data_IF_693444308295
#
_entry.id   IF_693444308295
#
_cell.length_a   1.000
_cell.length_b   1.000
_cell.length_c   1.000
_cell.angle_alpha   90.00
_cell.angle_beta   90.00
_cell.angle_gamma   90.00
#
_symmetry.space_group_name_H-M   'P 1'
#
loop_
_entity.id
_entity.type
_entity.pdbx_description
1 polymer ?
#
# COMPACT_ATOMS: atom_id res chain seq x y z
N UNK A 1 5.88 14.41 -20.36
CA UNK A 1 7.02 14.18 -19.57
C UNK A 1 6.54 13.15 -18.43
N UNK A 2 5.17 12.01 -18.94
CA UNK A 2 4.81 11.32 -17.88
C UNK A 2 4.52 9.72 -19.13
N UNK A 3 4.63 9.39 -20.34
CA UNK A 3 4.50 9.28 -21.24
C UNK A 3 5.06 7.34 -20.67
N UNK A 4 5.67 7.13 -19.86
CA UNK A 4 6.42 5.66 -19.32
C UNK A 4 4.70 5.06 -18.33
N UNK A 5 3.80 6.16 -18.39
CA UNK A 5 2.45 6.29 -18.07
C UNK A 5 1.36 5.48 -18.68
N UNK A 6 1.72 6.45 -19.74
CA UNK A 6 0.72 7.05 -20.58
C UNK A 6 0.57 6.08 -21.75
N UNK A 7 1.64 4.94 -22.01
CA UNK A 7 1.70 3.97 -23.24
C UNK A 7 1.20 2.73 -22.56
N UNK A 8 1.41 2.40 -21.22
CA UNK A 8 1.17 1.15 -20.65
C UNK A 8 -0.36 1.13 -20.33
N UNK A 9 -0.87 2.49 -19.98
CA UNK A 9 -2.16 2.25 -19.69
C UNK A 9 -2.94 2.48 -21.04
N UNK A 10 -2.79 3.05 -21.94
CA UNK A 10 -3.77 3.47 -23.62
C UNK A 10 -3.10 2.19 -23.80
N UNK A 11 -1.78 1.03 -24.34
CA UNK A 11 -2.40 -0.22 -24.43
C UNK A 11 -2.97 -1.12 -23.80
N UNK A 12 -2.78 -1.54 -23.12
CA UNK A 12 -4.30 -1.74 -21.93
C UNK A 12 -5.25 -1.57 -22.58
N UNK A 13 -5.76 -1.00 -22.21
CA UNK A 13 -7.08 -0.20 -23.15
C UNK A 13 -6.88 -0.24 -24.41
N UNK A 14 -6.18 -0.67 -25.10
CA UNK A 14 -6.29 -0.88 -26.66
C UNK A 14 -6.52 -1.83 -26.93
N UNK A 15 -5.74 -2.77 -26.05
CA UNK A 15 -5.99 -4.68 -25.68
C UNK A 15 -7.63 -5.10 -25.62
N UNK A 16 -7.92 -4.20 -24.94
CA UNK A 16 -9.24 -4.72 -24.09
C UNK A 16 -10.42 -4.24 -25.31
N UNK A 17 -9.99 -2.98 -25.60
CA UNK A 17 -11.34 -2.51 -26.60
C UNK A 17 -10.78 -2.91 -28.45
N UNK A 18 -9.67 -3.69 -28.27
CA UNK A 18 -9.87 -4.45 -29.70
C UNK A 18 -10.45 -5.99 -29.48
N UNK A 19 -10.65 -6.67 -27.93
CA UNK A 19 -11.50 -7.28 -27.47
C UNK A 19 -13.03 -6.92 -27.68
N UNK A 20 -13.05 -6.59 -26.98
CA UNK A 20 -14.41 -5.77 -27.23
C UNK A 20 -15.25 -5.45 -28.12
N UNK A 21 -14.36 -4.75 -29.08
CA UNK A 21 -14.62 -4.03 -30.07
C UNK A 21 -15.39 -5.39 -31.21
N UNK A 22 -14.21 -6.17 -31.25
CA UNK A 22 -15.12 -7.77 -32.04
C UNK A 22 -16.38 -8.37 -31.65
N UNK A 23 -16.68 -7.86 -30.56
CA UNK A 23 -18.02 -8.73 -30.10
C UNK A 23 -19.03 -7.59 -30.06
N UNK A 24 -18.92 -6.58 -30.09
CA UNK A 24 -19.62 -5.82 -29.47
C UNK A 24 -19.89 -4.40 -30.44
N UNK A 25 -18.95 -4.28 -31.16
CA UNK A 25 -18.45 -3.25 -32.55
C UNK A 25 -17.41 -2.30 -31.42
N UNK A 26 -16.74 -1.68 -32.85
CA UNK A 26 -15.72 -1.04 -32.32
C UNK A 26 -15.96 0.81 -32.23
N UNK A 27 -17.28 1.26 -32.40
CA UNK A 27 -17.93 2.34 -32.30
C UNK A 27 -18.89 2.35 -30.91
N UNK A 28 -19.07 0.73 -30.60
CA UNK A 28 -20.01 0.76 -29.32
C UNK A 28 -19.50 1.48 -28.31
N UNK A 29 -20.52 1.98 -27.60
CA UNK A 29 -20.02 2.76 -26.09
C UNK A 29 -20.06 1.66 -24.93
N UNK A 30 -20.75 0.05 -25.30
CA UNK A 30 -20.72 -0.73 -24.23
C UNK A 30 -19.23 -1.16 -24.49
N UNK A 31 -18.88 -1.34 -25.60
CA UNK A 31 -17.29 -1.93 -25.81
C UNK A 31 -15.92 -0.92 -25.02
N UNK A 32 -16.68 0.39 -25.11
CA UNK A 32 -15.45 1.09 -24.58
C UNK A 32 -15.73 1.23 -22.45
N UNK A 33 -16.83 0.88 -22.43
CA UNK A 33 -16.84 1.14 -21.07
C UNK A 33 -16.74 -0.24 -20.89
N UNK A 34 -16.70 -1.63 -21.25
CA UNK A 34 -16.05 -2.57 -20.62
C UNK A 34 -14.51 -2.48 -20.68
N UNK A 35 -13.88 -2.04 -22.01
CA UNK A 35 -12.79 -1.69 -21.64
C UNK A 35 -12.29 -0.55 -20.61
N UNK A 36 -12.94 -0.03 -20.34
CA UNK A 36 -12.18 0.87 -19.55
C UNK A 36 -12.31 -0.05 -17.76
N UNK A 37 -13.46 -0.80 -17.60
CA UNK A 37 -13.71 -1.58 -16.72
C UNK A 37 -12.90 -2.23 -16.40
N UNK A 38 -12.24 -3.44 -17.50
CA UNK A 38 -11.16 -4.36 -17.97
C UNK A 38 -10.24 -3.62 -17.59
N UNK A 39 -9.73 -2.98 -18.37
CA UNK A 39 -8.33 -2.01 -17.70
C UNK A 39 -8.11 -1.91 -16.38
N UNK A 40 -8.86 -1.35 -15.47
CA UNK A 40 -9.04 -1.38 -14.06
C UNK A 40 -8.69 -2.65 -13.40
N UNK A 41 -9.51 -3.85 -14.11
CA UNK A 41 -9.13 -5.04 -13.34
C UNK A 41 -7.89 -5.95 -13.57
N UNK A 42 -7.23 -5.12 -14.70
CA UNK A 42 -5.97 -6.13 -15.19
C UNK A 42 -4.87 -5.53 -14.68
N UNK A 43 -5.26 -4.23 -13.85
CA UNK A 43 -3.73 -3.19 -13.33
C UNK A 43 -4.35 -3.80 -11.92
N UNK A 44 -5.40 -3.84 -11.26
CA UNK A 44 -5.52 -4.19 -10.16
C UNK A 44 -5.78 -5.68 -9.88
N UNK A 45 -5.41 -6.76 -10.69
CA UNK A 45 -5.13 -8.02 -10.77
C UNK A 45 -3.36 -8.04 -10.70
N UNK A 46 -2.73 -7.49 -11.88
CA UNK A 46 -1.42 -7.60 -11.29
C UNK A 46 -0.69 -7.08 -10.04
N UNK A 47 -1.32 -6.26 -9.25
CA UNK A 47 -1.27 -5.62 -7.91
C UNK A 47 -1.85 -6.22 -6.57
N UNK A 48 -2.70 -7.65 -6.88
CA UNK A 48 -3.57 -7.91 -6.57
C UNK A 48 -2.41 -8.69 -5.13
N UNK A 49 -1.20 -9.54 -5.51
CA UNK A 49 -0.09 -10.17 -4.70
C UNK A 49 0.42 -8.83 -3.58
N UNK A 50 1.21 -7.44 -4.21
CA UNK A 50 1.78 -6.56 -3.37
C UNK A 50 0.75 -6.35 -2.41
N UNK A 51 -0.53 -5.65 -2.67
CA UNK A 51 -1.90 -5.87 -2.10
C UNK A 51 -1.80 -6.35 -0.82
N UNK A 52 -1.88 -7.98 -0.75
CA UNK A 52 -2.15 -8.78 0.08
C UNK A 52 -0.93 -8.42 1.22
N UNK A 53 0.14 -8.69 0.78
CA UNK A 53 0.91 -7.71 1.73
C UNK A 53 1.10 -6.71 2.42
N UNK A 54 0.55 -5.75 1.76
CA UNK A 54 0.46 -4.43 2.25
C UNK A 54 -0.85 -4.70 3.57
N UNK A 55 -2.17 -5.37 2.88
CA UNK A 55 -2.80 -5.39 4.16
C UNK A 55 -2.36 -5.87 4.88
N UNK A 56 -1.37 -7.17 5.25
CA UNK A 56 -1.32 -7.83 6.14
C UNK A 56 -0.28 -7.03 7.22
N UNK A 57 0.76 -6.03 6.47
CA UNK A 57 1.70 -4.87 7.06
C UNK A 57 0.61 -3.78 8.03
N UNK A 58 -0.83 -3.98 7.58
CA UNK A 58 -1.50 -2.83 8.09
C UNK A 58 -2.34 -3.37 9.20
N UNK A 59 -2.52 -4.68 9.51
CA UNK A 59 -3.09 -5.69 10.05
C UNK A 59 -1.81 -5.74 11.57
N UNK A 60 -0.93 -6.08 10.99
CA UNK A 60 0.25 -5.77 12.39
C UNK A 60 0.34 -4.82 12.63
N UNK A 61 0.21 -3.14 11.98
CA UNK A 61 0.32 -1.81 12.70
C UNK A 61 -0.74 -1.75 13.79
N UNK A 62 -1.87 -2.20 13.08
CA UNK A 62 -2.95 -2.48 14.16
C UNK A 62 -3.09 -2.83 15.42
N UNK A 63 -2.15 -4.47 15.62
CA UNK A 63 -2.20 -4.79 16.82
C UNK A 63 -0.92 -4.34 17.66
N UNK A 64 -0.20 -3.05 17.11
CA UNK A 64 0.64 -2.01 18.34
C UNK A 64 0.50 -1.23 18.01
N UNK A 65 -1.23 -0.48 18.17
CA UNK A 65 -2.04 0.59 18.78
C UNK A 65 -1.88 1.05 19.69
N UNK A 66 -2.18 -0.19 21.10
CA UNK A 66 -2.45 0.26 21.99
C UNK A 66 -0.84 0.66 22.84
N UNK A 67 0.58 -0.32 22.11
CA UNK A 67 1.85 0.54 22.61
C UNK A 67 2.40 1.46 21.87
N UNK A 68 1.68 2.27 20.88
CA UNK A 68 1.98 3.37 20.14
C UNK A 68 1.19 3.97 21.18
N UNK A 69 -0.33 4.15 21.51
CA UNK A 69 -0.97 4.83 22.38
C UNK A 69 -0.10 4.94 23.96
N UNK A 70 0.73 4.18 24.64
CA UNK A 70 1.37 4.11 25.75
C UNK A 70 2.49 5.26 25.16
N UNK A 71 3.55 5.20 24.26
CA UNK A 71 4.14 5.74 23.99
C UNK A 71 3.79 7.28 23.94
N UNK A 72 2.70 7.42 23.26
CA UNK A 72 1.55 8.67 23.04
C UNK A 72 1.75 9.15 24.72
N UNK A 73 1.48 8.83 25.89
CA UNK A 73 1.13 9.32 26.86
C UNK A 73 2.26 9.54 27.65
N UNK A 74 3.13 8.27 27.35
CA UNK A 74 4.49 8.34 28.65
C UNK A 74 5.27 9.88 28.08
N UNK A 75 5.10 9.74 26.70
CA UNK A 75 6.33 11.39 25.99
C UNK A 75 4.81 12.60 25.72
N UNK A 76 4.21 12.66 26.54
CA UNK A 76 3.28 13.59 26.08
C UNK A 76 3.94 14.84 25.41
N UNK A 77 4.63 15.22 26.17
CA UNK A 77 5.33 16.71 26.37
C UNK A 77 6.96 16.67 25.77
N UNK A 78 7.56 16.00 24.99
CA UNK A 78 8.40 15.30 24.17
C UNK A 78 8.23 14.76 23.16
N UNK A 79 7.85 15.80 22.26
CA UNK A 79 7.23 15.01 20.33
C UNK A 79 8.76 14.38 19.74
N UNK A 80 10.04 15.02 20.30
CA UNK A 80 11.08 14.24 19.85
C UNK A 80 11.18 12.76 20.28
N UNK A 81 11.20 13.16 21.35
CA UNK A 81 11.42 11.73 22.33
C UNK A 81 9.72 10.43 21.41
N UNK A 82 9.20 10.87 21.48
CA UNK A 82 7.53 10.62 21.39
C UNK A 82 8.10 9.56 20.07
N UNK A 83 8.58 10.78 18.97
CA UNK A 83 8.89 10.24 17.54
C UNK A 83 9.55 9.22 17.32
N UNK A 84 10.69 9.16 18.16
CA UNK A 84 12.04 8.25 18.57
C UNK A 84 11.29 7.47 18.67
N UNK A 85 10.51 6.97 20.04
CA UNK A 85 9.91 5.79 20.24
C UNK A 85 9.31 5.34 19.61
N UNK A 86 8.22 6.04 19.20
CA UNK A 86 7.55 5.51 18.16
C UNK A 86 7.67 4.81 16.87
N UNK A 87 9.10 4.94 16.15
CA UNK A 87 10.16 4.29 15.51
C UNK A 87 10.67 3.76 15.31
N UNK A 88 10.94 3.55 16.77
CA UNK A 88 12.00 2.37 17.45
C UNK A 88 10.95 1.32 17.58
N UNK A 89 10.14 1.59 17.91
CA UNK A 89 8.46 0.01 18.18
C UNK A 89 8.43 -0.45 17.01
N UNK A 90 8.07 0.59 15.96
CA UNK A 90 7.64 -0.08 14.60
C UNK A 90 8.61 -0.59 13.61
N UNK A 91 10.22 -0.55 14.00
CA UNK A 91 11.07 -1.08 13.56
C UNK A 91 11.53 -2.46 14.58
N UNK A 92 11.35 -2.42 15.77
CA UNK A 92 11.84 -3.59 16.23
C UNK A 92 10.34 -4.59 16.45
N UNK A 93 9.40 -4.06 15.73
CA UNK A 93 8.36 -5.33 15.23
C UNK A 93 8.38 -5.39 13.47
N UNK A 94 9.49 -4.94 12.79
CA UNK A 94 9.71 -4.85 11.52
C UNK A 94 8.42 -4.24 10.72
N UNK A 95 7.46 -3.24 11.05
CA UNK A 95 5.98 -2.03 10.43
C UNK A 95 6.73 -1.55 9.55
N UNK A 96 6.86 -1.33 8.77
CA UNK A 96 6.97 -0.10 7.71
C UNK A 96 6.01 0.82 7.57
N UNK A 97 5.93 2.32 8.15
CA UNK A 97 4.80 3.53 8.09
C UNK A 97 4.94 3.46 6.45
N UNK A 98 5.34 3.51 5.48
CA UNK A 98 5.34 3.99 4.41
C UNK A 98 4.93 2.70 3.39
N UNK A 99 4.59 1.35 3.93
CA UNK A 99 3.99 0.33 3.75
C UNK A 99 2.42 0.59 3.42
N UNK A 100 1.80 1.63 4.47
CA UNK A 100 0.41 2.39 4.46
C UNK A 100 -0.35 2.76 3.73
N UNK A 101 0.55 3.65 2.63
CA UNK A 101 0.53 4.41 1.67
C UNK A 101 0.55 4.22 0.30
N UNK A 102 1.35 2.66 0.47
CA UNK A 102 1.64 2.14 -1.28
C UNK A 102 0.31 1.75 -2.02
N UNK A 103 -0.75 1.72 -1.93
CA UNK A 103 -1.61 1.51 -2.70
C UNK A 103 -2.13 2.89 -3.40
N UNK A 104 -2.33 4.27 -2.38
CA UNK A 104 -2.25 5.70 -3.18
C UNK A 104 -1.29 6.01 -4.18
N UNK A 105 -0.12 5.28 -3.17
CA UNK A 105 1.39 5.55 -4.55
C UNK A 105 1.12 4.89 -5.79
N UNK A 106 0.91 3.47 -6.10
CA UNK A 106 0.43 3.02 -7.29
C UNK A 106 -0.76 3.64 -7.73
N UNK A 107 -1.72 3.80 -7.18
CA UNK A 107 -3.48 4.18 -7.95
C UNK A 107 -3.21 5.46 -8.37
N UNK A 108 -2.58 6.41 -7.74
CA UNK A 108 -2.32 7.95 -8.58
C UNK A 108 -2.12 7.98 -9.76
N UNK A 109 -0.37 7.26 -10.22
CA UNK A 109 -0.78 7.34 -11.54
C UNK A 109 -1.29 6.67 -12.49
N UNK A 110 -1.69 5.13 -11.97
CA UNK A 110 -3.14 4.82 -13.00
C UNK A 110 -4.01 5.39 -13.43
N UNK A 111 -4.42 6.39 -12.43
CA UNK A 111 -5.98 7.20 -11.94
C UNK A 111 -5.29 8.26 -13.46
N UNK A 112 -4.17 9.24 -13.20
CA UNK A 112 -3.53 10.10 -14.09
C UNK A 112 -3.18 10.11 -15.26
N UNK A 113 -2.38 8.24 -15.35
CA UNK A 113 -2.31 8.15 -16.58
C UNK A 113 -3.80 7.77 -17.58
N UNK A 114 -4.81 7.38 -16.76
CA UNK A 114 -6.35 7.02 -17.59
C UNK A 114 -7.11 8.19 -18.30
N UNK A 115 -6.89 8.92 -17.03
CA UNK A 115 -7.57 10.37 -17.25
C UNK A 115 -7.01 11.18 -18.11
N UNK A 116 -5.52 11.37 -18.31
CA UNK A 116 -5.02 11.87 -19.16
C UNK A 116 -5.00 11.51 -20.99
N UNK A 117 -4.95 9.56 -21.08
CA UNK A 117 -5.24 9.08 -22.51
C UNK A 117 -6.48 9.34 -22.66
N UNK A 118 -7.77 9.58 -21.84
CA UNK A 118 -9.10 9.45 -22.17
C UNK A 118 -9.72 11.07 -22.77
N UNK A 119 -8.88 12.01 -21.77
CA UNK A 119 -8.79 13.46 -21.89
C UNK A 119 -8.52 13.86 -23.24
N UNK A 120 -7.05 13.21 -24.17
CA UNK A 120 -6.65 13.65 -25.26
C UNK A 120 -7.36 13.18 -26.30
N UNK A 121 -8.04 11.87 -26.09
CA UNK A 121 -9.70 11.90 -27.47
C UNK A 121 -10.64 13.03 -27.49
N UNK A 122 -10.45 13.39 -28.46
CA UNK A 122 -11.32 14.88 -28.73
C UNK A 122 -11.64 14.76 -30.19
N UNK A 123 -12.63 15.42 -30.73
CA UNK A 123 -12.84 15.36 -32.12
C UNK A 123 -11.77 16.06 -32.90
N UNK A 124 -11.64 15.54 -33.94
CA UNK A 124 -10.39 15.94 -34.85
C UNK A 124 -9.22 15.62 -34.50
N UNK A 125 -8.63 14.94 -33.84
CA UNK A 125 -7.44 14.76 -32.77
C UNK A 125 -7.22 13.46 -33.94
N UNK A 126 -5.33 13.22 -34.35
CA UNK A 126 -4.66 12.02 -35.18
C UNK A 126 -4.85 11.03 -34.18
N UNK A 127 -3.88 10.60 -34.12
CA UNK A 127 -2.93 9.54 -33.39
C UNK A 127 -3.24 10.10 -32.13
N UNK A 128 -3.14 9.23 -30.90
CA UNK A 128 -2.80 9.29 -29.74
C UNK A 128 -2.37 8.16 -28.84
N UNK A 129 -1.09 8.40 -28.41
CA UNK A 129 -0.45 7.13 -28.36
C UNK A 129 -0.80 5.41 -28.93
N UNK A 130 -1.45 4.38 -28.48
CA UNK A 130 -1.61 3.32 -28.77
C UNK A 130 -3.15 3.25 -29.47
N UNK A 131 -3.76 4.17 -29.87
CA UNK A 131 -4.59 4.45 -30.57
C UNK A 131 -4.33 5.49 -31.96
N UNK A 132 -4.98 4.89 -33.25
CA UNK A 132 -4.83 5.71 -34.15
C UNK A 132 -5.93 6.44 -34.51
N UNK A 133 -5.95 7.30 -35.41
CA UNK A 133 -7.53 8.38 -35.62
C UNK A 133 -8.73 7.99 -35.57
N UNK A 134 -8.87 6.48 -36.15
CA UNK A 134 -10.04 5.79 -35.77
C UNK A 134 -10.25 5.28 -35.09
N UNK A 135 -9.61 4.85 -34.29
CA UNK A 135 -9.68 4.42 -32.81
C UNK A 135 -10.15 5.15 -31.44
N UNK A 136 -9.33 7.12 -31.89
CA UNK A 136 -9.64 8.42 -31.30
C UNK A 136 -11.60 8.52 -31.78
N UNK A 137 -11.59 8.14 -33.00
CA UNK A 137 -12.98 9.02 -33.35
C UNK A 137 -13.80 8.41 -33.00
N UNK A 138 -13.82 6.72 -32.82
CA UNK A 138 -14.73 5.98 -32.38
C UNK A 138 -15.32 6.09 -30.66
N UNK A 139 -13.91 6.23 -30.23
CA UNK A 139 -13.87 6.61 -29.04
C UNK A 139 -15.15 8.03 -28.25
N UNK A 140 -14.50 9.05 -29.46
CA UNK A 140 -15.45 10.11 -29.43
C UNK A 140 -16.65 10.18 -29.14
N UNK A 141 -17.06 9.38 -30.81
CA UNK A 141 -18.48 8.77 -30.87
C UNK A 141 -19.09 7.92 -29.96
N UNK A 142 -18.13 7.22 -28.98
CA UNK A 142 -19.32 6.20 -27.73
C UNK A 142 -20.17 6.71 -27.18
N UNK A 143 -21.15 6.34 -27.27
CA UNK A 143 -22.49 6.35 -26.73
C UNK A 143 -22.43 5.62 -25.56
N UNK A 144 -23.03 5.98 -24.49
CA UNK A 144 -23.14 4.95 -23.18
C UNK A 144 -24.67 5.50 -22.80
N UNK A 145 -25.68 5.37 -23.23
CA UNK A 145 -27.06 5.22 -22.59
C UNK A 145 -27.74 6.68 -23.37
N UNK A 146 -27.37 6.90 -24.36
CA UNK A 146 -27.41 8.49 -25.07
C UNK A 146 -26.35 9.59 -24.72
N UNK A 147 -25.34 9.32 -24.05
CA UNK A 147 -23.91 9.93 -23.28
C UNK A 147 -22.88 9.75 -23.66
N UNK A 148 -21.93 10.62 -24.27
CA UNK A 148 -20.57 10.37 -24.91
C UNK A 148 -19.94 10.14 -23.41
N UNK A 149 -19.07 9.03 -23.96
CA UNK A 149 -18.05 8.95 -22.98
C UNK A 149 -17.13 9.93 -22.35
N UNK A 150 -16.75 10.90 -23.05
CA UNK A 150 -15.59 11.73 -23.08
C UNK A 150 -16.45 13.04 -21.97
N UNK A 151 -17.94 13.40 -22.16
CA UNK A 151 -18.79 14.34 -21.39
C UNK A 151 -18.76 14.17 -20.15
N UNK A 152 -19.45 15.44 -19.98
CA UNK A 152 -19.46 15.66 -18.20
C UNK A 152 -20.48 16.88 -18.00
N UNK A 153 -21.34 16.94 -17.03
CA UNK A 153 -22.07 17.85 -16.71
C UNK A 153 -21.82 19.20 -16.61
N UNK A 154 -20.73 19.80 -16.38
CA UNK A 154 -20.08 21.35 -16.20
C UNK A 154 -19.60 21.56 -17.63
N UNK A 155 -19.69 20.61 -18.63
CA UNK A 155 -19.29 21.20 -19.87
C UNK A 155 -20.16 21.87 -20.40
N UNK A 156 -19.07 22.89 -21.04
CA UNK A 156 -19.48 24.31 -21.49
C UNK A 156 -21.05 23.52 -22.89
N UNK A 157 -21.29 24.59 -22.88
CA UNK A 157 -22.41 23.98 -24.18
C UNK A 157 -22.44 24.14 -25.59
N UNK A 158 -21.04 24.42 -26.10
CA UNK A 158 -20.91 24.46 -27.82
C UNK A 158 -19.65 23.26 -27.85
N UNK A 159 -19.40 23.08 -26.24
CA UNK A 159 -18.58 21.71 -26.28
C UNK A 159 -19.11 20.55 -26.25
N UNK A 160 -20.21 20.36 -25.69
CA UNK A 160 -21.21 19.48 -25.61
C UNK A 160 -22.01 19.14 -27.24
N UNK A 161 -21.85 20.08 -27.69
CA UNK A 161 -22.68 20.00 -29.72
C UNK A 161 -21.66 19.23 -30.27
N UNK A 162 -20.34 19.72 -29.76
CA UNK A 162 -19.45 19.18 -30.69
C UNK A 162 -19.21 17.27 -30.30
N UNK A 163 -19.76 17.05 -29.22
CA UNK A 163 -19.92 15.67 -29.18
C UNK A 163 -21.67 15.49 -29.38
N UNK A 164 -22.07 15.91 -30.03
CA UNK A 164 -23.50 15.53 -30.37
C UNK A 164 -24.38 14.89 -29.36
N UNK A 165 -23.86 15.84 -28.06
CA UNK A 165 -24.98 14.93 -27.11
C UNK A 165 -25.35 16.03 -26.17
N UNK A 166 -26.32 15.87 -25.64
CA UNK A 166 -27.08 16.79 -24.47
C UNK A 166 -26.38 17.44 -23.29
N UNK A 167 -26.90 18.16 -22.38
CA UNK A 167 -26.24 18.09 -21.37
C UNK A 167 -27.29 17.15 -20.14
N UNK A 168 -28.81 17.35 -20.42
CA UNK A 168 -29.98 16.24 -20.48
C UNK A 168 -29.38 14.77 -20.13
N UNK A 169 -29.11 14.34 -21.27
CA UNK A 169 -28.24 13.11 -22.07
C UNK A 169 -27.48 12.67 -20.69
N UNK A 170 -26.07 13.57 -20.63
CA UNK A 170 -24.92 13.30 -19.61
C UNK A 170 -25.62 13.45 -18.49
N UNK A 171 -26.40 14.16 -17.66
CA UNK A 171 -26.91 13.79 -16.15
C UNK A 171 -27.39 12.52 -16.11
N UNK A 172 -28.49 12.03 -17.12
CA UNK A 172 -28.86 10.75 -16.74
C UNK A 172 -28.63 9.73 -16.44
N UNK A 173 -27.35 9.88 -16.75
CA UNK A 173 -25.77 8.83 -17.03
C UNK A 173 -24.78 9.24 -16.23
N UNK A 174 -24.45 10.27 -15.94
CA UNK A 174 -23.68 10.52 -14.79
C UNK A 174 -24.24 10.65 -13.46
N UNK A 175 -25.29 10.99 -13.13
CA UNK A 175 -25.45 11.03 -11.81
C UNK A 175 -25.77 9.93 -11.25
N UNK A 176 -26.79 8.75 -12.16
CA UNK A 176 -26.76 7.50 -11.45
C UNK A 176 -25.51 6.67 -11.63
N UNK A 177 -24.72 6.84 -11.98
CA UNK A 177 -23.33 6.57 -12.11
C UNK A 177 -22.45 7.65 -10.45
N UNK A 178 -22.38 8.29 -10.37
CA UNK A 178 -22.14 9.13 -9.61
C UNK A 178 -22.60 8.48 -7.97
N UNK A 179 -24.37 8.55 -8.15
CA UNK A 179 -24.54 7.85 -7.04
C UNK A 179 -23.97 6.54 -6.35
N UNK A 180 -24.08 5.62 -7.46
CA UNK A 180 -23.73 4.33 -7.22
C UNK A 180 -21.84 4.14 -6.51
N UNK A 181 -21.54 4.89 -7.29
CA UNK A 181 -19.85 5.13 -7.08
C UNK A 181 -19.18 5.57 -5.52
N UNK A 182 -20.40 6.59 -4.97
CA UNK A 182 -20.70 7.09 -4.08
C UNK A 182 -20.91 6.04 -2.69
N UNK A 183 -22.10 5.56 -3.16
CA UNK A 183 -22.62 4.77 -2.40
C UNK A 183 -21.26 3.31 -2.33
N UNK A 184 -20.91 2.93 -3.30
CA UNK A 184 -19.82 2.04 -3.47
C UNK A 184 -18.85 2.28 -2.36
N UNK A 185 -18.03 3.72 -2.55
CA UNK A 185 -17.13 4.07 -1.80
C UNK A 185 -17.33 4.35 -0.12
N UNK A 186 -18.93 4.85 0.33
CA UNK A 186 -19.19 4.68 0.94
C UNK A 186 -19.09 3.03 2.12
N UNK A 187 -19.47 1.94 1.22
CA UNK A 187 -19.73 0.57 1.85
C UNK A 187 -17.93 0.37 2.14
N UNK A 188 -16.99 0.46 0.94
CA UNK A 188 -15.80 0.13 1.02
C UNK A 188 -14.95 0.88 2.01
N UNK A 189 -15.24 2.44 2.54
CA UNK A 189 -15.27 2.85 3.59
C UNK A 189 -15.34 2.64 5.00
N UNK A 190 -16.67 2.00 4.95
CA UNK A 190 -17.23 1.53 6.05
C UNK A 190 -16.81 0.20 6.52
N UNK A 191 -16.41 -0.28 5.69
CA UNK A 191 -15.61 -1.87 5.93
C UNK A 191 -14.21 -1.56 6.03
N UNK A 192 -13.89 -0.74 5.70
CA UNK A 192 -11.84 -0.39 6.15
C UNK A 192 -12.43 0.00 7.81
N UNK A 193 -12.92 0.76 7.78
CA UNK A 193 -13.49 1.60 9.48
C UNK A 193 -13.65 0.39 10.30
N UNK A 194 -14.67 -0.52 10.03
CA UNK A 194 -15.20 -1.78 11.14
C UNK A 194 -14.20 -2.67 11.61
N UNK A 195 -12.79 -2.78 10.63
CA UNK A 195 -11.64 -3.43 10.83
C UNK A 195 -10.71 -3.16 11.56
N UNK A 196 -10.99 -1.66 12.26
CA UNK A 196 -9.67 -1.05 12.85
C UNK A 196 -10.16 -1.69 13.86
N UNK A 197 -8.63 -1.98 14.99
CA UNK A 197 -8.77 -2.24 16.49
C UNK A 197 -9.46 -1.24 17.35
N UNK A 198 -10.10 -1.17 18.48
CA UNK A 198 -10.72 -0.08 19.39
C UNK A 198 -10.06 0.23 19.81
N UNK A 199 -8.43 0.13 20.01
CA UNK A 199 -7.26 1.34 20.64
C UNK A 199 -6.76 2.13 19.35
N UNK A 200 -6.94 1.26 18.35
CA UNK A 200 -6.95 2.48 16.76
C UNK A 200 -7.97 3.72 16.49
N UNK A 201 -9.22 3.16 17.37
CA UNK A 201 -10.43 3.84 16.91
C UNK A 201 -10.73 4.93 17.97
N UNK A 202 -10.37 4.93 19.41
CA UNK A 202 -9.64 5.50 20.25
C UNK A 202 -8.70 6.83 19.69
N UNK A 203 -8.35 6.82 19.15
CA UNK A 203 -6.63 7.80 18.47
C UNK A 203 -7.69 8.89 18.02
N UNK A 204 -7.44 10.18 18.18
CA UNK A 204 -8.11 11.34 17.83
C UNK A 204 -8.02 11.76 16.06
N UNK A 205 -6.86 11.18 16.07
CA UNK A 205 -6.34 11.16 14.44
C UNK A 205 -6.94 10.11 13.43
N UNK A 206 -6.88 8.88 14.21
CA UNK A 206 -7.78 7.50 13.29
C UNK A 206 -8.98 8.12 13.11
N UNK A 207 -9.67 9.05 13.95
CA UNK A 207 -11.15 9.24 14.31
C UNK A 207 -11.66 10.23 13.42
N UNK A 208 -10.75 11.44 12.52
CA UNK A 208 -11.05 12.38 11.62
C UNK A 208 -10.59 11.46 10.64
N UNK A 209 -9.81 10.16 10.15
CA UNK A 209 -9.51 9.78 9.53
C UNK A 209 -10.84 9.08 8.85
N UNK A 210 -11.25 8.51 9.98
CA UNK A 210 -12.73 7.73 9.85
C UNK A 210 -13.76 8.08 9.34
N UNK A 211 -13.80 9.46 9.72
CA UNK A 211 -15.46 10.38 9.23
C UNK A 211 -14.70 10.90 7.74
N UNK A 212 -13.73 11.16 7.56
CA UNK A 212 -13.36 11.52 5.69
C UNK A 212 -13.38 10.25 5.09
N UNK A 213 -12.98 9.42 5.47
CA UNK A 213 -13.29 7.68 4.51
C UNK A 213 -14.57 7.67 4.15
N UNK A 214 -15.39 7.46 5.27
CA UNK A 214 -16.80 7.36 5.75
C UNK A 214 -17.86 7.86 4.83
N UNK A 215 -17.58 9.56 4.98
CA UNK A 215 -18.49 10.57 4.35
C UNK A 215 -17.81 11.70 4.09
N UNK A 216 -16.79 12.07 3.82
CA UNK A 216 -16.15 13.37 2.83
C UNK A 216 -15.55 12.48 1.26
N UNK A 217 -15.36 11.58 1.60
CA UNK A 217 -14.83 10.65 0.30
C UNK A 217 -16.19 10.55 -0.49
N UNK A 218 -17.08 9.79 0.15
CA UNK A 218 -18.32 9.56 -1.09
C UNK A 218 -18.91 10.97 -1.37
N UNK A 219 -18.98 12.17 -0.36
CA UNK A 219 -19.69 13.13 -0.86
C UNK A 219 -18.42 13.92 -1.90
N UNK A 220 -17.61 13.40 -1.84
CA UNK A 220 -16.24 14.08 -3.17
C UNK A 220 -16.65 13.19 -4.67
N UNK A 221 -17.09 11.84 -4.47
CA UNK A 221 -17.19 11.37 -5.37
C UNK A 221 -18.27 11.29 -6.16
N UNK A 222 -19.61 11.73 -5.27
CA UNK A 222 -21.34 12.34 -5.76
C UNK A 222 -20.29 13.73 -6.30
N UNK A 223 -19.90 14.23 -5.70
CA UNK A 223 -19.18 15.88 -6.45
C UNK A 223 -18.39 15.95 -7.73
N UNK A 224 -17.61 14.46 -7.40
CA UNK A 224 -16.93 14.25 -8.98
C UNK A 224 -17.84 13.67 -10.25
N UNK A 225 -18.84 13.67 -10.32
CA UNK A 225 -20.17 13.06 -11.46
C UNK A 225 -20.05 14.38 -11.89
N UNK A 226 -20.02 16.01 -11.23
CA UNK A 226 -20.50 16.92 -12.09
C UNK A 226 -19.16 17.62 -13.09
N UNK A 227 -18.17 16.94 -12.69
CA UNK A 227 -16.33 17.64 -12.80
C UNK A 227 -15.94 16.40 -14.02
N UNK A 228 -16.32 15.32 -13.84
CA UNK A 228 -15.67 14.30 -14.58
C UNK A 228 -16.46 13.58 -15.56
N UNK A 229 -15.49 13.38 -16.75
CA UNK A 229 -16.00 12.77 -17.47
C UNK A 229 -16.65 11.24 -17.59
N UNK A 230 -17.79 11.08 -18.31
CA UNK A 230 -18.36 9.48 -17.74
C UNK A 230 -17.41 8.48 -17.72
N UNK A 231 -16.48 8.50 -18.70
CA UNK A 231 -15.35 7.40 -18.62
C UNK A 231 -14.86 7.45 -17.39
N UNK A 232 -14.47 8.36 -16.35
CA UNK A 232 -13.95 8.14 -15.42
C UNK A 232 -14.63 7.84 -14.28
N UNK A 233 -16.24 8.20 -14.64
CA UNK A 233 -17.27 7.79 -13.12
C UNK A 233 -17.26 6.25 -13.53
N UNK A 234 -17.28 5.73 -14.95
CA UNK A 234 -16.84 4.00 -14.97
C UNK A 234 -15.95 3.51 -14.02
N UNK A 235 -14.19 4.12 -14.47
CA UNK A 235 -13.03 3.67 -14.10
C UNK A 235 -13.52 3.97 -12.34
N UNK A 236 -14.39 4.71 -11.45
CA UNK A 236 -14.28 4.71 -10.44
C UNK A 236 -15.21 3.36 -9.89
N UNK A 237 -16.36 3.65 -10.57
CA UNK A 237 -17.59 2.61 -10.32
C UNK A 237 -16.42 0.71 -9.81
N UNK A 238 -15.78 0.74 -11.35
CA UNK A 238 -15.02 -0.48 -11.53
C UNK A 238 -13.84 -0.78 -10.39
N UNK A 239 -13.33 0.57 -10.00
CA UNK A 239 -11.98 0.59 -8.93
C UNK A 239 -12.83 -0.05 -7.82
N UNK A 240 -14.21 0.52 -7.49
CA UNK A 240 -15.15 0.18 -6.09
C UNK A 240 -15.00 -1.19 -5.76
N UNK A 241 -15.88 -1.38 -7.37
CA UNK A 241 -16.61 -2.97 -7.44
C UNK A 241 -15.33 -3.52 -7.19
N UNK A 242 -14.04 -3.23 -7.88
CA UNK A 242 -12.76 -4.70 -7.39
C UNK A 242 -12.67 -4.56 -5.86
N UNK A 243 -12.28 -2.96 -5.23
CA UNK A 243 -12.01 -3.15 -3.89
C UNK A 243 -12.88 -4.10 -3.29
N UNK A 244 -14.60 -3.64 -3.22
CA UNK A 244 -15.36 -4.68 -2.57
C UNK A 244 -15.07 -6.20 -2.70
N UNK A 245 -15.22 -6.72 -3.88
CA UNK A 245 -14.27 -8.11 -3.84
C UNK A 245 -13.40 -8.58 -3.13
N UNK A 246 -12.51 -7.31 -3.53
CA UNK A 246 -10.65 -8.08 -2.86
C UNK A 246 -10.83 -7.67 -1.43
N UNK A 247 -11.58 -6.84 -0.93
CA UNK A 247 -11.91 -7.12 0.53
C UNK A 247 -12.24 -8.11 0.97
N UNK A 248 -13.69 -8.37 0.37
CA UNK A 248 -13.83 -10.09 0.75
C UNK A 248 -13.39 -10.95 0.85
N UNK A 249 -12.42 -11.33 -0.50
CA UNK A 249 -11.89 -12.51 -0.77
C UNK A 249 -10.54 -12.26 0.00
N UNK A 250 -9.53 -11.49 0.25
CA UNK A 250 -8.17 -11.41 1.04
C UNK A 250 -8.55 -11.07 2.75
N UNK A 251 -9.49 -10.35 3.02
CA UNK A 251 -9.86 -10.02 4.24
C UNK A 251 -10.58 -11.30 4.93
N UNK A 252 -11.53 -12.07 4.18
CA UNK A 252 -12.03 -13.11 4.31
C UNK A 252 -11.21 -14.39 4.63
N UNK A 253 -10.04 -14.44 4.00
CA UNK A 253 -8.88 -15.66 3.93
C UNK A 253 -8.14 -14.94 5.20
N UNK A 254 -7.52 -13.48 5.43
CA UNK A 254 -6.79 -13.32 6.89
C UNK A 254 -7.69 -13.44 8.34
N UNK A 255 -8.79 -13.30 8.02
CA UNK A 255 -9.58 -13.83 9.10
C UNK A 255 -9.58 -15.25 9.49
N UNK A 256 -9.57 -16.27 8.47
CA UNK A 256 -9.87 -17.78 8.77
C UNK A 256 -8.34 -17.99 8.69
N UNK A 257 -7.17 -17.46 8.44
CA UNK A 257 -5.69 -17.69 8.99
C UNK A 257 -5.34 -17.02 10.30
N UNK A 258 -6.16 -16.16 10.97
CA UNK A 258 -6.41 -15.91 12.28
C UNK A 258 -6.75 -16.81 13.06
N UNK A 259 -7.84 -16.88 12.95
CA UNK A 259 -9.20 -18.19 13.48
C UNK A 259 -8.09 -19.36 13.90
N UNK A 260 -7.90 -19.54 12.71
CA UNK A 260 -6.83 -20.98 12.93
C UNK A 260 -5.98 -20.88 14.27
N UNK A 261 -5.36 -19.80 13.47
CA UNK A 261 -4.26 -19.59 14.69
C UNK A 261 -4.53 -19.12 15.89
N UNK A 262 -5.76 -18.11 16.45
CA UNK A 262 -5.83 -18.51 17.81
C UNK A 262 -6.53 -20.13 18.69
N UNK A 263 -7.37 -20.57 17.71
CA UNK A 263 -7.81 -22.12 17.81
C UNK A 263 -6.63 -23.00 18.01
N UNK A 264 -5.27 -23.08 17.66
CA UNK A 264 -4.00 -23.88 17.42
C UNK A 264 -3.43 -23.03 18.91
N UNK A 265 -3.80 -21.68 19.19
CA UNK A 265 -2.97 -21.43 20.70
C UNK A 265 -3.63 -21.72 21.63
N UNK A 266 -5.13 -21.98 21.30
CA UNK A 266 -5.93 -22.20 23.35
C UNK A 266 -5.61 -23.99 22.87
N UNK A 267 -5.80 -24.40 22.28
CA UNK A 267 -5.69 -25.80 21.87
C UNK A 267 -4.05 -26.20 22.89
N UNK A 268 -3.30 -25.59 22.28
CA UNK A 268 -1.51 -25.59 22.78
C UNK A 268 -1.40 -25.49 24.65
N UNK A 269 -2.54 -24.47 24.75
CA UNK A 269 -2.86 -23.83 26.15
C UNK A 269 -3.31 -24.90 26.82
N UNK A 270 -4.69 -25.58 26.35
CA UNK A 270 -5.31 -26.61 26.74
C UNK A 270 -4.65 -27.90 26.91
N UNK A 271 -3.61 -28.38 26.23
CA UNK A 271 -2.76 -29.37 26.30
C UNK A 271 -1.66 -29.01 26.88
N UNK A 272 -0.89 -28.07 27.26
CA UNK A 272 0.13 -27.61 28.50
C UNK A 272 -0.72 -26.75 29.49
N UNK A 273 -2.03 -27.23 29.98
CA UNK A 273 -2.75 -26.82 31.58
C UNK A 273 -2.43 -28.37 31.69
N UNK A 274 -2.02 -27.97 33.65
CA UNK A 274 -1.98 -28.84 34.38
C UNK A 274 -3.40 -29.70 34.55
N UNK A 275 -3.84 -30.73 35.11
CA UNK A 275 -4.73 -31.55 35.07
C UNK A 275 -5.46 -31.07 36.45
N UNK A 276 -6.98 -30.50 36.29
CA UNK A 276 -7.38 -29.93 37.49
C UNK A 276 -6.87 -31.09 38.53
N UNK A 277 -6.53 -30.78 39.80
CA UNK A 277 -6.49 -31.78 40.85
C UNK A 277 -5.09 -31.96 41.46
N UNK A 278 -3.76 -31.58 40.50
CA UNK A 278 -2.61 -31.87 41.09
C UNK A 278 -2.19 -30.62 42.16
N UNK A 279 -2.13 -30.81 43.41
CA UNK A 279 -1.62 -30.09 44.44
C UNK A 279 -0.56 -29.41 44.73
N UNK A 280 0.31 -28.60 44.04
CA UNK A 280 1.39 -28.26 44.28
C UNK A 280 2.19 -28.37 45.54
N UNK A 281 3.03 -29.60 44.95
CA UNK A 281 4.21 -29.92 45.83
C UNK A 281 4.30 -28.88 47.00
N UNK A 282 4.35 -28.71 47.77
CA UNK A 282 5.57 -28.06 48.57
C UNK A 282 7.17 -28.72 48.72
N UNK A 283 7.53 -27.49 48.30
CA UNK A 283 9.19 -27.29 48.03
C UNK A 283 9.92 -27.43 46.72
N UNK A 284 8.70 -27.75 45.60
CA UNK A 284 9.24 -27.79 44.43
C UNK A 284 9.87 -25.88 44.02
N UNK A 285 10.88 -26.18 43.49
CA UNK A 285 11.55 -24.49 42.85
C UNK A 285 10.55 -24.10 41.76
N UNK A 286 10.41 -23.36 41.94
CA UNK A 286 9.63 -22.82 40.48
C UNK A 286 10.22 -23.26 39.17
N UNK A 287 10.08 -23.97 38.39
CA UNK A 287 10.49 -23.93 37.51
C UNK A 287 10.32 -22.83 36.47
N UNK A 288 11.15 -21.85 36.03
CA UNK A 288 11.14 -20.91 34.96
C UNK A 288 10.92 -20.93 34.20
N UNK A 289 9.73 -21.45 33.36
CA UNK A 289 9.32 -22.30 32.19
C UNK A 289 9.73 -20.94 31.11
N UNK A 290 10.63 -21.15 30.63
CA UNK A 290 11.52 -20.90 29.28
C UNK A 290 10.50 -20.62 28.32
N UNK A 291 9.17 -22.17 28.63
CA UNK A 291 8.10 -21.62 27.23
C UNK A 291 7.65 -20.24 27.33
N UNK A 292 7.41 -19.28 28.25
CA UNK A 292 7.04 -18.01 28.07
C UNK A 292 7.83 -17.31 27.15
N UNK A 293 9.10 -17.58 27.10
CA UNK A 293 10.01 -16.87 26.17
C UNK A 293 10.08 -17.04 24.35
N UNK A 294 9.67 -18.38 24.73
CA UNK A 294 8.84 -18.86 23.19
C UNK A 294 7.46 -18.73 22.62
N UNK A 295 6.43 -18.73 23.62
CA UNK A 295 5.41 -18.01 23.17
C UNK A 295 5.43 -16.49 22.35
N UNK A 296 6.26 -15.45 23.32
CA UNK A 296 6.58 -14.55 22.81
C UNK A 296 7.28 -14.24 21.65
N UNK A 297 8.44 -14.68 21.17
CA UNK A 297 9.34 -15.29 20.22
C UNK A 297 8.81 -15.43 18.65
N UNK A 298 7.76 -16.78 19.00
CA UNK A 298 6.61 -17.33 18.15
C UNK A 298 5.47 -16.69 17.72
N UNK A 299 4.81 -15.47 18.42
CA UNK A 299 4.11 -14.77 18.17
C UNK A 299 4.24 -13.32 17.27
N UNK A 300 5.58 -13.26 17.52
CA UNK A 300 6.24 -12.08 17.07
C UNK A 300 6.57 -12.40 15.93
N UNK A 301 6.94 -13.75 15.26
CA UNK A 301 7.73 -13.80 13.93
C UNK A 301 9.03 -13.92 13.62
N UNK A 302 9.78 -14.56 14.84
CA UNK A 302 10.92 -14.16 15.06
C UNK A 302 11.72 -15.73 14.59
N UNK A 303 12.42 -16.10 14.15
CA UNK A 303 13.10 -17.07 13.47
C UNK A 303 13.95 -17.87 14.78
N UNK A 304 14.11 -18.87 15.38
CA UNK A 304 14.60 -19.25 16.40
C UNK A 304 16.68 -19.00 16.63
N UNK A 305 17.33 -18.29 17.38
CA UNK A 305 18.86 -18.44 16.78
C UNK A 305 19.09 -20.36 16.67
N UNK A 306 20.08 -20.37 15.99
CA UNK A 306 20.63 -21.83 15.68
C UNK A 306 21.21 -22.19 16.93
N UNK A 307 21.39 -22.99 18.17
CA UNK A 307 22.54 -22.94 18.86
C UNK A 307 23.29 -24.08 18.64
N UNK A 308 24.35 -23.94 18.21
CA UNK A 308 25.69 -25.08 18.17
C UNK A 308 26.08 -25.84 19.24
N UNK A 309 25.92 -26.94 19.33
CA UNK A 309 26.41 -27.47 21.01
C UNK A 309 28.01 -27.18 21.21
N UNK A 310 28.12 -26.74 22.48
CA UNK A 310 29.10 -26.93 22.90
C UNK A 310 30.16 -28.33 23.63
N UNK A 311 31.04 -29.06 23.80
CA UNK A 311 31.68 -29.83 24.44
C UNK A 311 33.03 -30.37 23.94
N UNK A 312 34.17 -30.42 23.35
CA UNK A 312 34.57 -29.76 25.01
C UNK A 312 36.01 -30.85 25.70
N UNK A 313 36.76 -31.26 24.51
CA UNK A 313 38.07 -32.02 24.97
C UNK A 313 39.51 -31.31 24.49
N UNK A 314 40.49 -31.21 25.05
CA UNK A 314 41.59 -30.79 24.50
C UNK A 314 42.69 -31.87 24.99
N UNK A 315 43.82 -32.41 24.08
CA UNK A 315 44.91 -32.39 24.22
C UNK A 315 46.42 -31.45 23.53
N UNK A 316 47.29 -31.41 24.82
CA UNK A 316 48.68 -30.64 24.15
C UNK A 316 49.13 -31.95 23.49
N UNK A 317 50.48 -31.50 22.60
CA UNK A 317 51.26 -30.97 21.69
C UNK A 317 52.14 -30.79 20.42
N UNK A 318 52.92 -30.63 20.19
CA UNK A 318 54.65 -30.16 19.97
C UNK A 318 54.76 -29.32 18.67
N UNK A 319 55.77 -28.50 19.20
CA UNK A 319 57.03 -28.05 18.02
C UNK A 319 56.91 -27.94 16.75
N UNK A 320 56.87 -26.36 16.15
CA UNK A 320 57.42 -26.12 15.09
C UNK A 320 58.07 -26.79 14.25
N UNK A 321 58.85 -25.99 13.15
CA UNK A 321 58.12 -24.98 11.73
C UNK A 321 58.87 -24.72 10.35
N UNK A 322 58.48 -24.47 9.03
CA UNK A 322 58.59 -24.19 7.81
C UNK A 322 57.98 -23.25 7.40
N UNK A 323 58.24 -22.09 6.24
CA UNK A 323 59.52 -21.70 5.50
C UNK A 323 59.38 -21.76 4.24
N UNK A 324 59.17 -20.82 3.35
CA UNK A 324 59.46 -20.93 1.80
C UNK A 324 58.01 -20.40 1.29
N UNK A 325 58.61 -19.04 1.13
CA UNK A 325 59.06 -18.24 -0.04
C UNK A 325 58.57 -17.98 -1.42
N UNK A 326 58.94 -17.23 -2.10
CA UNK A 326 59.11 -16.63 -3.14
C UNK A 326 57.88 -17.09 -4.35
N UNK A 327 57.27 -16.42 -5.38
CA UNK A 327 58.31 -15.23 -5.87
C UNK A 327 57.45 -14.38 -7.06
N UNK A 328 57.57 -12.90 -7.97
CA UNK A 328 57.08 -12.64 -8.74
C UNK A 328 56.37 -13.44 -9.67
N UNK A 329 55.30 -12.37 -10.77
CA UNK A 329 55.74 -10.85 -11.02
C UNK A 329 54.56 -10.52 -12.26
N UNK A 330 54.28 -8.86 -11.90
CA UNK A 330 54.58 -7.85 -13.21
C UNK A 330 53.61 -8.26 -14.53
N UNK A 331 52.88 -7.43 -14.62
CA UNK A 331 52.60 -6.03 -15.26
C UNK A 331 51.47 -5.87 -15.70
N UNK A 332 51.11 -4.47 -16.83
CA UNK A 332 51.36 -2.71 -16.62
C UNK A 332 50.28 -2.36 -16.48
N UNK A 333 50.23 -1.14 -15.79
CA UNK A 333 50.13 0.52 -16.49
C UNK A 333 48.89 0.64 -16.87
N UNK A 334 47.69 1.60 -16.43
CA UNK A 334 48.52 3.08 -16.34
C UNK A 334 47.65 4.02 -15.68
N UNK A 335 47.92 5.53 -15.11
CA UNK A 335 47.83 6.56 -15.33
C UNK A 335 46.39 6.82 -14.51
N UNK A 336 46.84 7.98 -13.26
CA UNK A 336 47.17 9.07 -13.11
C UNK A 336 45.79 9.78 -13.25
N UNK A 337 44.92 10.85 -11.97
CA UNK A 337 46.01 11.49 -11.31
C UNK A 337 44.96 11.78 -10.08
N UNK A 338 45.62 12.41 -9.18
CA UNK A 338 45.92 12.52 -8.01
C UNK A 338 45.19 14.58 -7.86
N UNK A 339 44.38 14.44 -6.78
CA UNK A 339 44.79 15.91 -5.89
C UNK A 339 44.55 15.74 -4.52
N UNK A 340 45.38 15.78 -4.00
CA UNK A 340 45.85 15.33 -2.74
C UNK A 340 46.07 16.65 -1.91
N UNK A 341 45.47 16.71 -0.81
CA UNK A 341 45.85 17.42 0.87
C UNK A 341 45.17 18.74 1.01
N UNK A 342 44.90 19.17 2.56
CA UNK A 342 45.63 18.78 3.95
C UNK A 342 44.71 18.68 4.55
N UNK A 343 45.45 17.70 5.67
CA UNK A 343 45.07 17.65 7.37
C UNK A 343 45.66 18.53 8.18
N UNK A 344 45.88 18.16 9.28
CA UNK A 344 44.76 17.78 10.20
C UNK A 344 45.28 19.01 11.88
N UNK A 345 44.23 19.03 12.58
CA UNK A 345 44.59 18.91 14.35
C UNK A 345 44.69 20.26 14.83
N UNK A 346 43.72 20.21 16.07
CA UNK A 346 43.82 20.64 17.61
C UNK A 346 42.47 20.97 18.24
N UNK A 347 42.48 19.94 18.90
CA UNK A 347 41.94 20.22 20.48
C UNK A 347 43.10 20.55 21.13
N UNK A 348 42.59 21.08 22.71
CA UNK A 348 41.84 21.18 23.29
C UNK A 348 41.69 22.60 24.27
N UNK A 349 40.66 23.13 25.27
CA UNK A 349 41.22 23.35 26.27
C UNK A 349 39.73 24.20 27.01
N UNK A 350 39.66 24.03 28.50
CA UNK A 350 38.49 24.34 29.25
C UNK A 350 38.73 26.09 29.80
N UNK A 351 37.94 26.65 30.21
CA UNK A 351 37.61 27.39 31.65
C UNK A 351 36.18 28.42 31.16
N UNK A 352 34.74 28.28 31.73
CA UNK A 352 34.65 28.70 32.83
C UNK A 352 34.75 30.28 33.03
N UNK A 353 33.26 30.81 33.29
CA UNK A 353 33.06 31.81 33.29
C UNK A 353 31.54 32.65 33.60
N UNK A 354 31.30 32.87 35.04
CA UNK A 354 29.92 33.08 35.84
C UNK A 354 29.72 34.34 35.91
N UNK A 355 28.16 34.95 35.27
CA UNK A 355 27.63 35.72 35.79
C UNK A 355 26.17 36.27 35.60
N UNK A 356 24.86 36.35 36.19
CA UNK A 356 23.98 37.18 36.31
C UNK A 356 23.26 37.82 35.76
N UNK A 357 22.29 37.85 35.66
CA UNK A 357 20.77 38.86 35.81
C UNK A 357 20.88 40.00 34.55
N UNK A 358 19.60 40.13 34.29
CA UNK A 358 18.86 40.92 34.78
C UNK A 358 17.81 40.59 33.73
#
# INVERSE_FOLDING_TARGET
>A
MLNFIYYPVSFILWCWHWVFGRIFGESSGIAWALSVIFLVFTLRALLFKPFVGQVRSMRKMQEFAPELQKIKKKYANDRQRQAQEMQKLQAEHGVNPLGGCLPMLVQIPVFIGLFHVLRSFKPGWGEVYFFDKAGVDSFVQAKLFGANLSTFITMPADQLELFSTSRTAVMAVAIPLAVVAAVATHFTGRHSVARQTQAAAENPQTAIMNKLVVYVFPLGALAGGFFFPVAILLYWLSNNGWTLMQQRVVYGRIDREEAAQKAAAIEQRQSLAPKPGTKPKPGAKPVRNAGVKAVNAKAAGLKPPTQRPKNGTAPKTTATPESGAADEGTTSDSSANQISGLSPDRSPSKKQGNKKRR
#
